data_IF_789368478598
#
_entry.id   IF_789368478598
#
_cell.length_a   1.000
_cell.length_b   1.000
_cell.length_c   1.000
_cell.angle_alpha   90.00
_cell.angle_beta   90.00
_cell.angle_gamma   90.00
#
_symmetry.space_group_name_H-M   'P 1'
#
loop_
_entity.id
_entity.type
_entity.pdbx_description
1 polymer ?
#
# COMPACT_ATOMS: atom_id res chain seq x y z
N UNK A 1 -1.69 -25.87 8.28
CA UNK A 1 -1.86 -26.17 6.74
C UNK A 1 -2.06 -24.62 6.72
N UNK A 2 -2.68 -23.63 7.60
CA UNK A 2 -2.31 -21.92 7.52
C UNK A 2 -0.88 -21.54 7.59
N UNK A 3 0.06 -22.05 8.44
CA UNK A 3 1.36 -21.13 8.68
C UNK A 3 2.20 -21.45 7.48
N UNK A 4 2.42 -22.49 6.14
CA UNK A 4 3.11 -22.55 5.14
C UNK A 4 2.63 -21.50 4.28
N UNK A 5 0.76 -21.65 4.02
CA UNK A 5 0.11 -20.51 3.09
C UNK A 5 1.14 -18.94 3.44
N UNK A 6 0.85 -18.82 5.08
CA UNK A 6 1.24 -17.30 5.37
C UNK A 6 3.00 -17.22 5.05
N UNK A 7 3.58 -17.92 5.31
CA UNK A 7 4.86 -18.17 4.76
C UNK A 7 5.15 -17.87 3.48
N UNK A 8 4.56 -18.33 2.58
CA UNK A 8 5.04 -18.28 0.97
C UNK A 8 3.64 -16.84 0.26
N UNK A 9 2.74 -16.60 1.33
CA UNK A 9 1.62 -15.63 0.73
C UNK A 9 2.60 -14.66 0.21
N UNK A 10 3.38 -13.95 0.84
CA UNK A 10 4.47 -12.59 0.52
C UNK A 10 4.98 -13.03 -0.93
N UNK A 11 5.69 -13.91 -1.18
CA UNK A 11 6.51 -14.70 -2.40
C UNK A 11 5.66 -14.52 -3.51
N UNK A 12 4.07 -15.19 -4.07
CA UNK A 12 3.14 -14.96 -4.66
C UNK A 12 2.46 -13.60 -4.76
N UNK A 13 1.91 -13.14 -3.92
CA UNK A 13 0.94 -12.29 -3.65
C UNK A 13 1.66 -10.79 -3.70
N UNK A 14 2.91 -10.88 -4.02
CA UNK A 14 3.33 -9.34 -4.26
C UNK A 14 3.64 -9.61 -5.76
N UNK A 15 4.07 -10.61 -6.50
CA UNK A 15 4.34 -9.98 -8.18
C UNK A 15 3.03 -10.39 -8.33
N UNK A 16 1.89 -11.00 -7.94
CA UNK A 16 0.72 -11.36 -8.40
C UNK A 16 -0.20 -9.51 -8.22
N UNK A 17 -0.15 -9.48 -7.28
CA UNK A 17 -0.21 -7.62 -7.34
C UNK A 17 0.26 -6.37 -8.28
N UNK A 18 1.47 -6.33 -8.41
CA UNK A 18 2.42 -5.68 -9.56
C UNK A 18 1.99 -5.93 -11.01
N UNK A 19 1.65 -7.50 -11.45
CA UNK A 19 1.33 -8.27 -12.52
C UNK A 19 -0.47 -7.62 -12.95
N UNK A 20 -1.21 -7.73 -12.03
CA UNK A 20 -2.68 -7.11 -11.93
C UNK A 20 -2.30 -5.20 -12.01
N UNK A 21 -1.30 -5.09 -11.68
CA UNK A 21 -1.11 -3.51 -11.77
C UNK A 21 -0.81 -3.19 -12.89
N UNK A 22 0.20 -3.62 -13.60
CA UNK A 22 1.34 -4.20 -15.01
C UNK A 22 -0.42 -3.95 -16.20
N UNK A 23 -0.92 -5.45 -15.92
CA UNK A 23 -1.80 -5.73 -16.86
C UNK A 23 -3.16 -4.69 -16.83
N UNK A 24 -3.23 -3.45 -15.67
CA UNK A 24 -4.46 -2.33 -15.82
C UNK A 24 -3.46 -1.00 -17.04
N UNK A 25 -2.71 -0.74 -16.01
CA UNK A 25 -1.62 0.02 -17.84
C UNK A 25 -1.53 -0.64 -18.66
N UNK A 26 -1.95 -2.02 -19.00
CA UNK A 26 -2.05 -2.24 -20.26
C UNK A 26 -2.91 -2.03 -21.04
N UNK A 27 -4.06 -2.09 -20.54
CA UNK A 27 -5.65 -1.78 -20.89
C UNK A 27 -5.96 -3.66 -20.88
N UNK A 28 -5.23 -4.01 -20.37
CA UNK A 28 -5.91 -6.12 -20.06
C UNK A 28 -7.08 -6.12 -19.26
N UNK A 29 -6.45 -5.42 -18.01
CA UNK A 29 -7.62 -5.50 -16.89
C UNK A 29 -8.32 -3.93 -16.82
N UNK A 30 -9.14 -4.20 -16.80
CA UNK A 30 -10.45 -2.69 -16.18
C UNK A 30 -9.64 -1.70 -14.95
N UNK A 31 -9.39 -0.79 -14.90
CA UNK A 31 -9.47 0.42 -14.26
C UNK A 31 -10.53 -0.06 -12.92
N UNK A 32 -11.90 -0.07 -13.29
CA UNK A 32 -12.62 -0.33 -12.58
C UNK A 32 -12.21 -1.83 -11.57
N UNK A 33 -11.68 -2.74 -11.88
CA UNK A 33 -11.01 -3.75 -11.14
C UNK A 33 -10.14 -3.50 -10.12
N UNK A 34 -9.40 -2.35 -10.67
CA UNK A 34 -7.87 -2.40 -9.64
C UNK A 34 -8.91 -1.11 -8.56
N UNK A 35 -9.78 -0.59 -8.88
CA UNK A 35 -10.39 0.78 -8.18
C UNK A 35 -11.00 -0.47 -7.08
N UNK A 36 -12.09 -1.30 -7.44
CA UNK A 36 -12.89 -2.08 -6.35
C UNK A 36 -11.63 -2.86 -5.67
N UNK A 37 -10.57 -3.33 -5.74
CA UNK A 37 -9.13 -3.60 -5.46
C UNK A 37 -8.95 -2.78 -4.21
N UNK A 38 -8.49 -2.05 -4.44
CA UNK A 38 -8.29 -1.06 -3.48
C UNK A 38 -9.32 -0.73 -2.51
N UNK A 39 -10.58 0.02 -2.73
CA UNK A 39 -11.43 -0.05 -1.63
C UNK A 39 -11.54 -0.98 -0.72
N UNK A 40 -11.42 -2.23 -1.14
CA UNK A 40 -11.82 -3.74 -0.55
C UNK A 40 -10.25 -3.23 0.56
N UNK A 41 -9.11 -3.18 -0.03
CA UNK A 41 -7.73 -3.15 0.84
C UNK A 41 -8.10 -2.08 1.81
N UNK A 42 -8.34 -0.89 1.42
CA UNK A 42 -8.59 -0.04 2.42
C UNK A 42 -9.56 -0.24 3.12
N UNK A 43 -10.61 -0.44 3.32
CA UNK A 43 -11.75 -1.03 4.20
C UNK A 43 -11.11 -2.26 5.66
N UNK A 44 -10.52 -2.74 4.32
CA UNK A 44 -9.80 -4.24 5.60
C UNK A 44 -8.57 -3.62 6.67
N UNK A 45 -7.89 -2.97 5.79
CA UNK A 45 -6.62 -2.35 6.41
C UNK A 45 -6.80 -1.14 7.46
N UNK A 46 -8.09 -0.78 7.37
CA UNK A 46 -8.91 0.50 8.56
C UNK A 46 -9.40 -0.08 9.31
N UNK A 47 -10.61 -1.11 9.45
CA UNK A 47 -11.18 -1.99 10.21
C UNK A 47 -9.71 -2.75 10.93
N UNK A 48 -8.79 -3.52 10.19
CA UNK A 48 -8.21 -4.22 11.19
C UNK A 48 -7.02 -2.78 12.15
N UNK A 49 -6.22 -2.32 11.26
CA UNK A 49 -5.90 -0.96 11.84
C UNK A 49 -6.68 -0.32 13.18
N UNK A 50 -7.85 -0.47 13.09
CA UNK A 50 -8.67 0.14 14.14
C UNK A 50 -9.14 -0.69 15.51
N UNK A 51 -9.49 -1.90 14.77
CA UNK A 51 -9.98 -3.28 15.90
C UNK A 51 -8.32 -3.28 16.43
N UNK A 52 -7.28 -3.95 16.52
CA UNK A 52 -6.00 -4.41 16.53
C UNK A 52 -5.18 -3.43 17.08
N UNK A 53 -5.50 -2.40 17.32
CA UNK A 53 -4.75 -0.68 18.12
C UNK A 53 -4.62 -1.05 18.91
N UNK A 54 -5.54 -1.10 19.86
CA UNK A 54 -5.15 -1.73 21.27
C UNK A 54 -3.60 -2.84 21.85
N UNK A 55 -4.08 -3.88 21.02
CA UNK A 55 -2.70 -5.52 20.98
C UNK A 55 -1.63 -4.66 20.35
N UNK A 56 -1.58 -3.87 19.27
CA UNK A 56 -0.16 -3.44 18.79
C UNK A 56 0.26 -2.22 19.39
N UNK A 57 0.17 -1.89 20.16
CA UNK A 57 1.22 -1.04 20.99
C UNK A 57 2.08 -0.92 21.40
N UNK A 58 2.83 -2.52 21.61
CA UNK A 58 4.19 -2.46 22.10
C UNK A 58 5.03 -3.16 21.05
N UNK A 59 6.39 -2.93 21.13
CA UNK A 59 7.71 -3.79 20.75
C UNK A 59 7.00 -3.97 19.22
N UNK A 60 7.72 -5.07 18.72
CA UNK A 60 7.39 -5.54 17.27
C UNK A 60 5.58 -5.29 16.99
N UNK A 61 5.10 -5.65 17.69
CA UNK A 61 3.51 -5.30 16.75
C UNK A 61 3.40 -4.17 16.68
N UNK A 62 3.81 -3.01 17.73
CA UNK A 62 3.80 -1.68 17.08
C UNK A 62 4.11 -1.30 15.88
N UNK A 63 5.18 -1.75 15.46
CA UNK A 63 6.07 -1.77 14.09
C UNK A 63 5.13 -2.47 12.92
N UNK A 64 4.26 -3.31 13.21
CA UNK A 64 3.68 -4.03 12.12
C UNK A 64 2.24 -3.23 12.10
N UNK A 65 1.50 -2.50 13.08
CA UNK A 65 0.21 -1.33 12.99
C UNK A 65 0.72 -0.47 12.41
N UNK A 66 1.98 0.07 12.22
CA UNK A 66 2.76 1.24 11.69
C UNK A 66 3.17 0.88 10.21
N UNK A 67 3.55 -0.67 9.82
CA UNK A 67 3.40 -1.00 8.41
C UNK A 67 2.34 -0.78 7.83
N UNK A 68 0.89 -1.28 8.49
CA UNK A 68 -0.63 -1.21 7.85
C UNK A 68 -0.83 -0.10 7.62
N UNK A 69 -0.91 0.90 9.24
CA UNK A 69 -1.19 2.15 8.57
C UNK A 69 -0.52 2.55 7.45
N UNK A 70 0.70 3.05 7.20
CA UNK A 70 1.26 3.50 6.46
C UNK A 70 0.79 2.73 4.80
N UNK A 71 1.00 1.49 4.79
CA UNK A 71 -0.07 1.18 3.64
C UNK A 71 -0.98 1.14 3.26
N UNK A 72 -2.19 1.97 4.30
CA UNK A 72 -3.05 2.09 4.15
C UNK A 72 -3.40 3.63 2.81
N UNK A 73 -2.32 4.40 3.43
CA UNK A 73 -2.76 5.57 2.90
C UNK A 73 -2.83 5.93 1.71
N UNK A 74 -1.69 4.56 0.72
CA UNK A 74 -1.52 4.79 -0.77
C UNK A 74 -2.93 4.22 -0.98
N UNK A 75 -3.45 2.97 -0.28
CA UNK A 75 -4.70 2.58 -0.91
C UNK A 75 -5.63 3.28 -1.19
N UNK A 76 -5.93 4.24 0.39
CA UNK A 76 -7.08 5.18 0.58
C UNK A 76 -6.93 6.19 -0.26
N UNK A 77 -5.89 7.02 -0.84
CA UNK A 77 -5.64 7.85 -1.82
C UNK A 77 -5.81 7.05 -3.23
N UNK A 78 -5.59 6.19 -3.64
CA UNK A 78 -6.02 5.07 -4.68
C UNK A 78 -7.48 5.55 -4.63
N UNK A 79 -8.24 4.95 -4.30
CA UNK A 79 -9.77 4.87 -3.78
C UNK A 79 -10.18 6.27 -3.74
N UNK A 80 -9.75 7.30 -3.18
CA UNK A 80 -10.63 8.26 -2.95
C UNK A 80 -10.16 9.18 -4.26
N UNK A 81 -9.31 8.78 -5.24
CA UNK A 81 -8.82 9.74 -6.23
C UNK A 81 -9.68 9.94 -7.43
N UNK A 82 -10.83 9.26 -7.64
CA UNK A 82 -12.15 9.86 -8.57
C UNK A 82 -13.21 11.24 -7.98
N UNK A 83 -12.51 11.42 -6.50
CA UNK A 83 -13.68 12.09 -5.48
C UNK A 83 -12.65 13.50 -5.47
N UNK A 84 -11.74 13.53 -5.22
CA UNK A 84 -10.56 14.19 -5.18
C UNK A 84 -10.73 15.30 -6.21
N UNK A 85 -10.89 16.45 -5.98
CA UNK A 85 -10.06 17.97 -7.51
C UNK A 85 -9.29 17.90 -7.32
N UNK A 86 -7.85 17.07 -7.91
CA UNK A 86 -6.61 17.20 -8.02
C UNK A 86 -6.46 17.13 -9.59
N UNK A 87 -5.82 18.45 -10.52
CA UNK A 87 -5.35 18.24 -11.55
C UNK A 87 -4.27 16.91 -11.67
N UNK A 88 -4.43 16.61 -13.23
CA UNK A 88 -3.92 15.01 -13.18
C UNK A 88 -2.62 15.35 -13.26
N UNK A 89 -2.28 16.67 -13.61
CA UNK A 89 -0.83 17.02 -13.62
C UNK A 89 -0.29 16.90 -12.14
N UNK A 90 -1.19 18.14 -11.47
CA UNK A 90 -0.82 18.12 -10.13
C UNK A 90 -0.50 16.64 -8.95
N UNK A 91 -1.13 15.78 -9.60
CA UNK A 91 -1.62 14.33 -8.86
C UNK A 91 0.04 13.72 -9.18
N UNK A 92 0.13 14.00 -10.41
CA UNK A 92 1.74 13.12 -11.05
C UNK A 92 2.54 13.71 -10.50
N UNK A 93 2.74 14.94 -10.48
CA UNK A 93 3.92 15.29 -10.18
C UNK A 93 3.83 15.47 -8.74
N UNK A 94 2.52 15.39 -7.88
CA UNK A 94 2.85 15.31 -5.69
C UNK A 94 3.55 13.72 -5.84
N UNK A 95 2.80 12.75 -6.50
CA UNK A 95 3.27 11.27 -6.91
C UNK A 95 4.64 10.56 -6.72
N UNK A 96 5.07 11.93 -7.70
CA UNK A 96 6.45 11.57 -8.30
C UNK A 96 7.13 12.18 -6.95
N UNK A 97 6.99 13.00 -6.50
CA UNK A 97 7.87 13.88 -5.82
C UNK A 97 7.86 12.86 -4.17
N UNK A 98 6.74 12.19 -3.93
CA UNK A 98 6.52 11.65 -2.87
C UNK A 98 7.67 10.26 -2.93
N UNK A 99 7.25 9.24 -4.02
CA UNK A 99 8.30 8.28 -4.26
C UNK A 99 9.83 8.70 -4.42
N UNK A 100 9.85 10.02 -4.42
CA UNK A 100 11.52 10.48 -4.78
C UNK A 100 12.02 10.50 -3.12
N UNK A 101 10.63 10.97 -2.46
CA UNK A 101 11.48 11.23 -1.02
C UNK A 101 10.84 10.34 0.00
N UNK A 102 10.39 9.11 -0.62
CA UNK A 102 10.58 7.99 0.15
C UNK A 102 11.59 7.40 -0.53
N UNK A 103 12.16 7.09 -1.49
CA UNK A 103 13.56 6.71 -1.82
C UNK A 103 14.69 7.14 -1.23
N UNK A 104 15.20 8.83 -1.14
CA UNK A 104 15.88 9.64 -0.33
C UNK A 104 15.95 8.99 0.92
N UNK A 105 14.90 9.08 1.86
CA UNK A 105 14.52 8.59 3.13
C UNK A 105 15.16 6.80 3.77
N UNK A 106 14.86 6.32 2.65
CA UNK A 106 15.03 4.94 2.51
C UNK A 106 16.97 4.04 2.38
N UNK A 107 17.18 5.52 0.96
CA UNK A 107 19.01 5.19 1.22
C UNK A 107 19.70 5.77 2.44
N UNK A 108 19.22 7.23 3.10
CA UNK A 108 19.14 7.37 4.07
C UNK A 108 19.49 6.22 5.44
N UNK A 109 18.41 5.63 5.53
CA UNK A 109 18.38 4.76 6.33
C UNK A 109 18.96 3.51 6.22
N UNK A 110 19.27 3.14 5.03
CA UNK A 110 20.45 2.01 4.83
C UNK A 110 21.78 2.64 5.03
N UNK A 111 21.59 3.87 4.61
CA UNK A 111 23.26 4.57 4.97
C UNK A 111 23.74 4.69 6.89
N UNK A 112 22.87 5.03 7.01
CA UNK A 112 23.07 5.12 8.66
C UNK A 112 23.72 3.48 9.33
N UNK A 113 22.64 2.98 8.92
CA UNK A 113 22.82 1.62 9.24
C UNK A 113 24.03 0.75 8.79
N UNK A 114 24.87 1.47 8.33
CA UNK A 114 26.65 0.84 7.93
C UNK A 114 27.35 1.85 8.34
#
# INVERSE_FOLDING_TARGET
>A
MFRSAREVGPVFLIPAAWSVAAATHLGIVAERTLFIAHVVMSVLLAAFAVTAYADMREGTLRVWWAVIAVGFVPAAVYAAAPALPVEATVGRVAGIAAVGLGQTAGILDAALRY
#
